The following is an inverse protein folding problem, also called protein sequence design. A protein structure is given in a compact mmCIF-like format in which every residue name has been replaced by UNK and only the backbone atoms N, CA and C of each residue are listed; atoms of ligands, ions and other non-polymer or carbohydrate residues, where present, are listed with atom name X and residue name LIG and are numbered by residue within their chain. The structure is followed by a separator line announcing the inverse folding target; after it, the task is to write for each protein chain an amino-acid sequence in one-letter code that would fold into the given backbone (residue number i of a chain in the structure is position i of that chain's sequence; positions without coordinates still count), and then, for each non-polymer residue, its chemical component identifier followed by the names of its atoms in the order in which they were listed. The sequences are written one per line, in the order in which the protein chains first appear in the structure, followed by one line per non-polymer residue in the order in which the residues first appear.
data_IF_041871209695
#
_entry.id   IF_041871209695
#
_cell.length_a   1.000
_cell.length_b   1.000
_cell.length_c   1.000
_cell.angle_alpha   90.00
_cell.angle_beta   90.00
_cell.angle_gamma   90.00
#
_symmetry.space_group_name_H-M   'P 1'
#
loop_
_entity.id
_entity.type
_entity.pdbx_description
1 polymer ?
#
# COMPACT_ATOMS: atom_id res chain seq x y z
N UNK A 1 20.15 -16.59 -8.12
CA UNK A 1 18.29 -16.77 -7.95
C UNK A 1 18.28 -15.21 -8.33
N UNK A 2 17.73 -15.08 -9.16
CA UNK A 2 17.16 -13.46 -9.47
C UNK A 2 15.95 -13.46 -9.52
N UNK A 3 16.02 -11.83 -9.10
CA UNK A 3 14.48 -10.96 -8.17
C UNK A 3 13.63 -11.28 -9.04
N UNK A 4 12.15 -11.80 -8.97
CA UNK A 4 11.04 -11.86 -9.91
C UNK A 4 10.64 -10.32 -9.73
N UNK A 5 9.50 -9.82 -11.08
CA UNK A 5 8.90 -8.98 -11.08
C UNK A 5 8.47 -8.04 -9.74
N UNK A 6 7.52 -9.28 -9.49
CA UNK A 6 6.84 -8.69 -8.24
C UNK A 6 7.63 -8.00 -6.88
N UNK A 7 8.78 -9.03 -7.14
CA UNK A 7 9.60 -8.47 -6.08
C UNK A 7 10.50 -7.21 -6.03
N UNK A 8 10.90 -7.08 -7.07
CA UNK A 8 11.31 -5.50 -7.46
C UNK A 8 10.39 -4.69 -7.85
N UNK A 9 9.39 -4.84 -7.80
CA UNK A 9 8.04 -3.99 -7.97
C UNK A 9 7.66 -3.62 -6.01
N UNK A 10 7.76 -4.56 -5.24
CA UNK A 10 7.78 -4.67 -4.05
C UNK A 10 9.17 -3.39 -3.76
N UNK A 11 10.42 -3.93 -3.51
CA UNK A 11 11.30 -3.92 -3.04
C UNK A 11 11.34 -2.08 -3.28
N UNK A 12 10.54 -1.36 -4.74
CA UNK A 12 10.73 0.10 -5.04
C UNK A 12 9.97 0.72 -4.01
N UNK A 13 8.32 0.25 -4.42
CA UNK A 13 7.22 0.21 -3.34
C UNK A 13 7.58 0.60 -1.74
N UNK A 14 8.20 -0.51 -0.97
CA UNK A 14 8.82 -0.28 0.36
C UNK A 14 9.96 0.83 0.14
N UNK A 15 10.80 0.68 -0.35
CA UNK A 15 11.74 1.98 -0.56
C UNK A 15 11.34 3.62 -0.71
N UNK A 16 9.96 3.71 -1.66
CA UNK A 16 9.07 4.45 -1.77
C UNK A 16 8.57 5.54 -0.58
N UNK A 17 7.86 4.07 -0.03
CA UNK A 17 7.07 4.42 1.49
C UNK A 17 7.81 4.76 3.09
N UNK A 18 8.88 3.61 2.78
CA UNK A 18 9.48 3.69 3.98
C UNK A 18 10.67 4.46 4.24
N UNK A 19 11.53 5.10 3.29
CA UNK A 19 12.48 5.62 3.30
C UNK A 19 12.13 7.60 3.02
N UNK A 20 11.47 7.58 2.93
CA UNK A 20 10.16 8.86 2.96
C UNK A 20 10.06 9.79 4.24
N UNK A 21 11.04 9.90 4.33
CA UNK A 21 11.32 11.30 5.32
C UNK A 21 10.84 11.99 5.71
N UNK A 22 10.40 12.66 4.59
CA UNK A 22 9.40 13.86 4.18
C UNK A 22 7.72 13.10 4.31
N UNK A 23 6.98 12.89 5.47
CA UNK A 23 5.22 12.97 5.60
C UNK A 23 4.56 13.48 4.85
N UNK A 24 5.35 14.82 4.50
CA UNK A 24 4.33 15.77 3.37
C UNK A 24 4.70 15.32 2.16
N UNK A 25 5.65 14.58 1.18
CA UNK A 25 6.02 14.21 0.09
C UNK A 25 4.23 12.87 -0.36
N UNK A 26 4.31 12.25 0.92
CA UNK A 26 3.06 10.96 0.55
C UNK A 26 1.88 11.43 0.63
N UNK A 27 1.90 12.81 1.18
CA UNK A 27 -0.23 13.12 1.58
C UNK A 27 -0.87 13.63 0.74
N UNK A 28 -0.42 13.30 -0.60
CA UNK A 28 -1.17 12.69 -1.93
C UNK A 28 -1.26 12.01 -2.58
N UNK A 29 -0.82 11.12 -2.14
CA UNK A 29 -0.12 9.54 -3.15
C UNK A 29 -1.34 8.75 -2.55
N UNK A 30 -1.44 7.95 -3.48
CA UNK A 30 -2.52 6.56 -3.28
C UNK A 30 -2.39 6.18 -4.03
N UNK A 31 -2.45 4.63 -3.52
CA UNK A 31 -2.03 3.34 -3.82
C UNK A 31 -3.21 2.53 -4.36
N UNK A 32 -2.65 1.81 -5.24
CA UNK A 32 -4.27 0.93 -5.76
C UNK A 32 -3.81 -0.37 -5.41
N UNK A 33 -5.28 -1.02 -5.19
CA UNK A 33 -5.30 -2.27 -4.13
C UNK A 33 -4.14 -3.59 -4.57
N UNK A 34 -3.15 -3.92 -5.72
CA UNK A 34 -2.22 -4.31 -6.13
C UNK A 34 -1.38 -3.41 -5.43
N UNK A 35 -0.70 -2.71 -4.94
CA UNK A 35 0.49 -2.18 -5.07
C UNK A 35 0.38 -2.65 -2.98
N UNK A 36 -0.88 -2.52 -2.45
CA UNK A 36 -1.05 -2.62 -1.20
C UNK A 36 -1.08 -4.12 -1.04
N UNK A 37 -0.95 -5.31 -1.67
CA UNK A 37 -1.33 -5.81 -1.55
C UNK A 37 -0.12 -6.80 -1.89
N UNK A 38 1.18 -6.38 -2.75
CA UNK A 38 2.37 -6.81 -2.84
C UNK A 38 3.68 -5.99 -1.68
N UNK A 39 2.84 -4.78 -1.11
CA UNK A 39 3.32 -4.41 0.14
C UNK A 39 2.95 -5.37 1.41
N UNK A 40 1.98 -5.74 1.77
CA UNK A 40 1.46 -6.23 2.77
C UNK A 40 1.86 -8.09 2.63
N UNK A 41 2.55 -8.92 1.03
CA UNK A 41 2.19 -9.92 1.01
C UNK A 41 1.20 -10.53 0.76
N UNK A 42 0.12 -9.96 0.70
CA UNK A 42 -1.27 -10.53 0.72
C UNK A 42 -1.86 -10.70 -0.77
N UNK A 43 -2.88 -11.08 -1.35
CA UNK A 43 -3.83 -11.12 -2.23
C UNK A 43 -4.70 -9.73 -2.57
N UNK A 44 -4.72 -9.61 -3.63
CA UNK A 44 -5.97 -8.11 -3.90
C UNK A 44 -7.00 -8.36 -3.13
N UNK A 45 -7.56 -9.53 -2.85
CA UNK A 45 -9.60 -9.47 -2.47
C UNK A 45 -9.44 -9.21 -1.05
N UNK A 46 -7.74 -9.75 -0.04
CA UNK A 46 -7.85 -9.89 1.13
C UNK A 46 -7.68 -7.90 1.34
N UNK A 47 -6.70 -7.31 0.68
CA UNK A 47 -6.87 -5.79 1.06
C UNK A 47 -8.53 -4.96 0.37
N UNK A 48 -9.16 -5.71 -0.28
CA UNK A 48 -10.46 -5.53 -0.76
C UNK A 48 -11.43 -6.32 0.63
N UNK A 49 -11.03 -6.84 1.27
CA UNK A 49 -12.02 -7.09 2.34
C UNK A 49 -11.58 -6.31 3.91
N UNK A 50 -9.89 -5.97 3.74
CA UNK A 50 -9.80 -5.09 4.80
C UNK A 50 -10.49 -3.76 4.58
N UNK A 51 -10.53 -3.37 3.18
CA UNK A 51 -10.84 -1.97 2.92
C UNK A 51 -12.73 -1.66 3.61
N UNK A 52 -13.20 -2.90 3.20
CA UNK A 52 -14.75 -3.11 3.26
C UNK A 52 -14.80 -2.79 4.62
N UNK A 53 -14.49 -3.75 5.41
CA UNK A 53 -14.24 -3.91 7.10
C UNK A 53 -13.71 -2.89 7.85
N UNK A 54 -13.43 -1.37 7.39
CA UNK A 54 -12.81 -0.53 7.43
C UNK A 54 -11.14 -0.66 8.51
N UNK A 55 -10.85 -1.46 8.40
CA UNK A 55 -8.96 -1.99 8.96
C UNK A 55 -7.92 -1.25 8.16
N UNK A 56 -8.17 -0.45 6.70
CA UNK A 56 -7.14 -0.14 6.28
C UNK A 56 -8.04 1.24 5.39
N UNK A 57 -7.66 2.53 5.59
CA UNK A 57 -7.78 3.42 5.16
C UNK A 57 -7.86 4.01 3.66
N UNK A 58 -9.66 3.85 2.65
CA UNK A 58 -9.59 3.82 1.61
C UNK A 58 -10.09 4.64 1.09
N UNK A 59 -10.46 5.27 0.11
CA UNK A 59 -11.21 5.98 -0.93
C UNK A 59 -11.68 5.34 -1.95
N UNK A 60 -12.88 5.40 -2.46
CA UNK A 60 -13.42 5.11 -3.86
C UNK A 60 -13.73 6.28 -4.55
N UNK A 61 -12.49 5.89 -5.63
CA UNK A 61 -13.12 6.39 -6.53
C UNK A 61 -14.31 6.85 -7.23
N UNK A 62 -14.89 7.92 -8.48
CA UNK A 62 -16.33 7.43 -8.99
C UNK A 62 -16.38 6.18 -10.11
N UNK A 63 -15.54 5.49 -10.61
CA UNK A 63 -15.66 4.37 -11.07
C UNK A 63 -15.69 3.80 -10.26
N UNK A 64 -15.88 3.68 -8.94
CA UNK A 64 -16.22 2.54 -8.41
C UNK A 64 -14.71 1.58 -7.46
N UNK A 65 -13.01 1.71 -8.19
CA UNK A 65 -11.93 1.45 -7.74
C UNK A 65 -11.75 2.19 -6.54
N UNK A 66 -10.85 1.06 -5.71
CA UNK A 66 -10.46 1.51 -4.01
C UNK A 66 -9.27 2.14 -4.40
N UNK A 67 -9.19 3.35 -3.95
CA UNK A 67 -7.20 3.93 -3.41
C UNK A 67 -7.12 4.16 -1.92
N UNK A 68 -5.49 3.69 -2.02
CA UNK A 68 -5.17 3.81 -0.57
C UNK A 68 -4.45 5.03 0.13
N UNK A 69 -4.42 6.31 0.88
CA UNK A 69 -3.40 7.26 1.29
C UNK A 69 -2.03 5.96 1.02
N UNK A 70 -0.86 6.53 0.79
CA UNK A 70 0.02 6.39 1.08
C UNK A 70 1.02 6.54 2.31
N UNK A 71 0.37 7.73 3.00
CA UNK A 71 1.10 8.15 4.21
C UNK A 71 0.24 7.03 5.17
N UNK A 72 -1.16 6.64 5.20
CA UNK A 72 -1.62 5.82 5.89
C UNK A 72 -1.05 4.17 5.63
N UNK A 73 -0.79 3.98 4.60
CA UNK A 73 -0.48 2.63 4.53
C UNK A 73 1.17 2.19 4.85
N UNK A 74 1.98 3.20 4.67
CA UNK A 74 3.50 3.44 5.30
C UNK A 74 3.01 3.37 7.04
N UNK A 75 2.38 4.35 7.41
CA UNK A 75 2.09 4.24 8.88
C UNK A 75 1.33 2.27 9.74
N UNK A 76 0.83 1.64 8.87
CA UNK A 76 0.65 0.25 8.68
C UNK A 76 1.18 -0.49 8.63
N UNK A 77 2.72 -0.28 7.62
CA UNK A 77 3.56 -1.24 7.60
C UNK A 77 4.46 -1.13 8.27
N UNK A 78 4.93 0.20 8.94
CA UNK A 78 5.87 0.11 10.46
C UNK A 78 4.78 -0.36 11.50
N UNK A 79 3.63 -0.38 11.68
CA UNK A 79 2.98 -0.58 13.01
C UNK A 79 3.23 -2.58 12.82
N UNK A 80 2.74 -3.12 11.23
CA UNK A 80 3.36 -4.81 11.39
C UNK A 80 4.67 -5.35 11.70
N UNK A 81 5.23 -4.44 11.38
CA UNK A 81 6.68 -4.87 11.55
C UNK A 81 7.38 -4.64 12.76
N UNK A 82 6.65 -4.33 14.23
CA UNK A 82 7.12 -4.04 15.35
C UNK A 82 6.85 -5.31 16.00
#
# INVERSE_FOLDING_TARGET
MVATKSDTERQRLVHELVDGRDRGTLGGRLLRTREVALLFEVSERAVTDWATKGRIPSIRTPGGHRRYPADAVAGLLVAEGR
#
